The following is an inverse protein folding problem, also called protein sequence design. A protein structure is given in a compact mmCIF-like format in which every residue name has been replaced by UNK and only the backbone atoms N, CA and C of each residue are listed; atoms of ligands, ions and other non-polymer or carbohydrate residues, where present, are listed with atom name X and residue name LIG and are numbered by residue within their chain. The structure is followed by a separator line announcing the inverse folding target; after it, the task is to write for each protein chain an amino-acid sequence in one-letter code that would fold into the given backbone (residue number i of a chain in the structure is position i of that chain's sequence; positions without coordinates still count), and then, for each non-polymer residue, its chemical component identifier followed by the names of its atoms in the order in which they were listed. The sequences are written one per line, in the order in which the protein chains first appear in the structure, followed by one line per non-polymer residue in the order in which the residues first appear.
data_IF_275875849222
#
_entry.id   IF_275875849222
#
_cell.length_a   1.000
_cell.length_b   1.000
_cell.length_c   1.000
_cell.angle_alpha   90.00
_cell.angle_beta   90.00
_cell.angle_gamma   90.00
#
_symmetry.space_group_name_H-M   'P 1'
#
loop_
_entity.id
_entity.type
_entity.pdbx_description
1 polymer ?
#
# COMPACT_ATOMS: atom_id res chain seq x y z
N UNK A 1 11.79 24.73 6.55
CA UNK A 1 10.16 24.66 5.96
C UNK A 1 9.11 25.48 6.63
N UNK A 2 8.12 25.85 5.91
CA UNK A 2 7.47 26.73 6.75
C UNK A 2 5.98 25.75 6.39
N UNK A 3 5.76 25.23 7.76
CA UNK A 3 4.37 25.07 7.56
C UNK A 3 2.92 26.27 7.37
N UNK A 4 2.29 25.78 6.58
CA UNK A 4 1.28 26.39 6.15
C UNK A 4 0.24 25.81 6.35
N UNK A 5 -0.96 26.16 7.73
CA UNK A 5 -2.02 25.65 7.94
C UNK A 5 -2.95 26.42 7.99
N UNK A 6 -4.14 26.24 7.25
CA UNK A 6 -5.36 27.22 7.81
C UNK A 6 -6.77 26.32 7.64
N UNK A 7 -7.48 25.97 8.40
CA UNK A 7 -9.28 25.37 8.47
C UNK A 7 -9.90 26.08 8.86
N UNK A 8 -10.92 26.26 9.31
CA UNK A 8 -11.93 26.64 10.35
C UNK A 8 -11.90 25.02 11.35
N UNK A 9 -12.07 24.19 10.64
CA UNK A 9 -12.20 22.61 10.99
C UNK A 9 -11.21 22.78 12.73
N UNK A 10 -9.79 23.05 12.37
CA UNK A 10 -8.81 23.39 13.23
C UNK A 10 -9.19 23.96 14.50
N UNK A 11 -9.83 25.40 13.69
CA UNK A 11 -10.61 26.39 14.88
C UNK A 11 -11.62 25.60 15.85
N UNK A 12 -12.43 24.51 15.50
CA UNK A 12 -13.10 23.80 16.25
C UNK A 12 -12.64 22.78 17.32
N UNK A 13 -11.86 22.09 16.64
CA UNK A 13 -10.65 21.46 17.67
C UNK A 13 -10.10 21.91 18.45
N UNK A 14 -9.38 22.73 17.58
CA UNK A 14 -8.33 23.79 19.02
C UNK A 14 -8.46 24.80 20.01
N UNK A 15 -9.85 24.87 19.46
CA UNK A 15 -10.46 26.49 20.20
C UNK A 15 -9.81 28.16 19.70
N UNK A 16 -9.93 29.35 20.22
CA UNK A 16 -9.66 30.23 20.14
C UNK A 16 -7.97 30.39 20.58
N UNK A 17 -7.59 29.46 22.08
CA UNK A 17 -6.44 29.95 22.70
C UNK A 17 -5.37 29.13 21.67
N UNK A 18 -6.19 27.81 21.78
CA UNK A 18 -5.13 26.62 20.31
C UNK A 18 -4.65 27.13 18.98
N UNK A 19 -5.87 27.95 18.41
CA UNK A 19 -5.08 28.98 17.00
C UNK A 19 -4.16 30.21 17.25
N UNK A 20 -4.46 30.84 18.36
CA UNK A 20 -3.48 31.86 18.85
C UNK A 20 -2.11 31.14 19.19
N UNK A 21 -1.98 30.25 19.78
CA UNK A 21 -0.90 29.67 20.29
C UNK A 21 0.15 28.93 18.62
N UNK A 22 -1.10 27.98 17.74
CA UNK A 22 0.12 27.93 16.26
C UNK A 22 -0.07 28.80 15.31
N UNK A 23 -0.57 29.93 15.55
CA UNK A 23 -0.74 30.79 14.43
C UNK A 23 -1.83 30.82 13.52
N UNK A 24 -2.98 29.53 13.64
CA UNK A 24 -3.83 29.85 12.68
C UNK A 24 -5.20 30.62 13.38
N UNK A 25 -5.38 31.28 11.85
CA UNK A 25 -6.49 32.25 12.01
C UNK A 25 -7.49 31.51 10.69
N UNK A 26 -8.68 31.25 11.31
CA UNK A 26 -9.42 31.21 10.36
C UNK A 26 -9.83 32.34 9.39
N UNK A 27 -10.26 32.49 8.40
CA UNK A 27 -10.94 33.41 7.74
C UNK A 27 -12.23 33.05 6.76
N UNK A 28 -13.64 33.48 6.61
CA UNK A 28 -14.08 33.56 5.47
C UNK A 28 -14.08 34.93 4.84
N UNK A 29 -14.22 35.28 3.65
CA UNK A 29 -14.01 36.82 3.23
C UNK A 29 -15.80 36.51 3.29
N UNK A 30 -16.37 37.50 4.39
CA UNK A 30 -17.84 37.29 4.34
C UNK A 30 -18.59 38.25 2.98
N UNK A 31 -17.90 39.19 2.06
CA UNK A 31 -17.77 40.21 0.97
C UNK A 31 -18.21 39.50 0.11
N UNK A 32 -16.85 38.27 -0.59
CA UNK A 32 -16.93 38.07 -1.66
C UNK A 32 -18.22 36.04 -1.35
N UNK A 33 -18.92 35.71 -0.62
CA UNK A 33 -18.90 34.56 -0.18
C UNK A 33 -17.93 33.33 -0.35
N UNK A 34 -17.20 33.53 -0.93
CA UNK A 34 -15.88 32.84 -1.13
C UNK A 34 -14.85 32.26 0.04
N UNK A 35 -14.89 31.13 0.25
CA UNK A 35 -13.68 30.82 1.41
C UNK A 35 -12.19 31.10 0.46
N UNK A 36 -11.42 32.44 1.25
CA UNK A 36 -10.29 32.28 0.81
C UNK A 36 -9.03 31.73 1.91
N UNK A 37 -7.72 31.49 1.41
CA UNK A 37 -7.23 30.54 2.62
C UNK A 37 -5.78 31.73 3.01
N UNK A 38 -6.14 32.09 3.83
CA UNK A 38 -4.95 33.38 4.97
C UNK A 38 -4.03 32.60 4.66
N UNK A 39 -2.68 32.53 4.25
CA UNK A 39 -1.47 31.78 4.34
C UNK A 39 -0.65 32.59 5.59
N UNK A 40 -0.52 32.25 6.93
CA UNK A 40 0.41 32.70 7.63
C UNK A 40 1.96 31.90 7.78
N UNK A 41 3.12 32.12 7.86
CA UNK A 41 4.46 31.78 8.70
C UNK A 41 4.20 30.87 9.87
N UNK A 42 4.25 30.11 9.41
CA UNK A 42 3.94 28.94 10.89
C UNK A 42 5.37 28.83 11.53
N UNK A 43 5.53 28.79 12.73
CA UNK A 43 6.63 28.59 14.28
C UNK A 43 7.88 28.71 13.10
N UNK A 44 9.11 29.32 13.61
CA UNK A 44 10.26 28.87 13.03
C UNK A 44 10.68 27.61 13.96
N UNK A 45 10.13 27.48 15.01
CA UNK A 45 10.91 26.18 15.42
C UNK A 45 9.46 25.14 16.15
N UNK A 46 9.10 23.82 15.89
CA UNK A 46 8.43 22.98 16.58
C UNK A 46 7.95 23.37 18.01
N UNK A 47 6.61 23.83 18.43
CA UNK A 47 6.02 23.67 19.86
C UNK A 47 6.35 22.70 20.48
N UNK A 48 6.39 21.53 19.92
CA UNK A 48 6.71 19.76 20.44
C UNK A 48 7.23 18.98 19.73
N UNK A 49 8.32 19.09 20.12
CA UNK A 49 9.36 18.18 19.38
C UNK A 49 9.20 16.64 19.74
N UNK A 50 8.17 16.23 20.34
CA UNK A 50 8.10 14.77 20.69
C UNK A 50 6.66 14.51 19.09
N UNK A 51 6.09 15.72 19.09
CA UNK A 51 5.42 15.46 17.75
C UNK A 51 5.91 15.70 16.95
N UNK A 52 6.31 17.35 16.27
CA UNK A 52 6.79 17.14 14.95
C UNK A 52 8.50 17.40 15.39
N UNK A 53 9.11 16.98 14.88
CA UNK A 53 10.71 16.88 15.11
C UNK A 53 11.59 17.81 13.91
N UNK A 54 12.71 18.36 13.53
CA UNK A 54 13.33 19.42 12.78
C UNK A 54 13.73 18.08 12.10
N UNK A 55 14.19 18.88 10.77
CA UNK A 55 14.92 17.72 9.41
C UNK A 55 16.22 17.35 9.73
N UNK A 56 16.92 18.20 11.09
CA UNK A 56 18.27 17.82 11.30
C UNK A 56 18.26 16.64 12.77
N UNK A 57 16.64 16.83 12.71
CA UNK A 57 16.50 15.30 13.93
C UNK A 57 15.41 14.90 13.99
N UNK A 58 15.62 13.97 12.71
CA UNK A 58 14.12 13.50 12.12
C UNK A 58 13.71 12.09 13.23
N UNK A 59 12.64 11.78 13.34
CA UNK A 59 12.45 10.62 14.38
C UNK A 59 12.91 9.27 13.60
N UNK A 60 13.03 9.31 11.75
CA UNK A 60 13.92 8.44 11.34
C UNK A 60 14.31 8.77 10.23
N UNK A 61 15.72 8.90 9.67
CA UNK A 61 16.35 9.04 8.24
C UNK A 61 15.82 9.02 7.10
N UNK A 62 14.83 7.65 7.18
CA UNK A 62 14.17 7.21 5.95
C UNK A 62 13.03 7.63 6.62
N UNK A 63 11.68 7.84 5.26
CA UNK A 63 10.38 7.79 5.01
C UNK A 63 9.43 6.80 5.21
N UNK A 64 8.19 6.24 5.70
CA UNK A 64 7.91 5.35 5.90
C UNK A 64 7.47 4.24 5.10
N UNK A 65 7.72 4.79 3.52
CA UNK A 65 7.44 4.31 2.59
C UNK A 65 8.93 4.08 1.59
N UNK A 66 8.61 3.01 0.44
CA UNK A 66 10.22 2.27 0.46
C UNK A 66 9.49 1.39 -1.05
N UNK A 67 10.30 1.84 -2.25
CA UNK A 67 10.29 1.64 -3.15
C UNK A 67 11.02 0.45 -3.42
N UNK A 68 10.15 -1.12 -3.69
CA UNK A 68 10.83 -2.67 -3.93
C UNK A 68 10.77 -2.50 -5.71
N UNK A 69 11.92 -3.38 -6.34
CA UNK A 69 12.47 -3.18 -7.92
C UNK A 69 12.58 -5.19 -7.61
N UNK A 70 12.90 -5.26 -8.58
CA UNK A 70 13.60 -6.76 -8.71
C UNK A 70 12.33 -7.25 -10.57
N UNK A 71 12.31 -8.90 -10.71
CA UNK A 71 12.01 -9.28 -11.74
C UNK A 71 10.67 -9.57 -11.89
N UNK A 72 9.47 -9.20 -10.57
CA UNK A 72 8.35 -9.49 -10.48
C UNK A 72 7.61 -7.59 -10.84
N UNK A 73 8.71 -6.87 -11.15
CA UNK A 73 8.06 -5.21 -11.09
C UNK A 73 8.88 -4.11 -10.40
N UNK A 74 7.93 -3.33 -10.37
CA UNK A 74 8.15 -1.97 -9.17
C UNK A 74 7.00 -2.11 -8.43
N UNK A 75 7.28 -2.40 -6.99
CA UNK A 75 6.01 -2.12 -5.83
C UNK A 75 6.12 -1.08 -4.86
N UNK A 76 5.60 -0.58 -3.80
CA UNK A 76 5.66 -0.57 -2.22
C UNK A 76 5.71 -0.82 -1.10
N UNK A 77 6.31 -0.75 -0.45
CA UNK A 77 6.35 -1.21 0.97
C UNK A 77 5.89 -0.27 2.31
N UNK A 78 5.18 -0.18 2.74
CA UNK A 78 5.36 0.63 3.86
C UNK A 78 6.24 -0.33 5.18
N UNK A 79 7.15 0.98 5.82
CA UNK A 79 7.80 -0.26 6.19
C UNK A 79 7.90 0.23 7.97
N UNK A 80 7.95 1.43 8.13
CA UNK A 80 7.48 1.71 9.64
C UNK A 80 6.91 1.24 10.85
N UNK A 81 5.90 0.32 10.46
CA UNK A 81 5.04 -0.45 11.51
C UNK A 81 5.67 -2.39 11.25
N UNK A 82 6.62 -2.11 10.23
CA UNK A 82 7.16 -3.55 9.89
C UNK A 82 8.58 -3.81 10.64
N UNK A 83 8.54 -4.71 12.01
CA UNK A 83 9.73 -4.50 12.72
C UNK A 83 10.72 -5.03 11.83
N UNK A 84 12.20 -5.21 12.30
CA UNK A 84 13.42 -4.93 11.35
C UNK A 84 13.35 -6.51 11.34
N UNK A 85 13.13 -8.06 11.99
CA UNK A 85 13.71 -9.12 11.86
C UNK A 85 12.15 -9.51 11.15
N UNK A 86 11.07 -8.90 10.30
CA UNK A 86 10.49 -8.86 9.55
C UNK A 86 11.03 -8.63 8.22
N UNK A 87 11.80 -7.59 8.33
CA UNK A 87 11.90 -6.82 6.70
C UNK A 87 12.74 -7.31 5.41
N UNK A 88 12.84 -8.91 5.62
CA UNK A 88 13.60 -9.92 4.96
C UNK A 88 12.77 -10.92 4.48
N UNK A 89 12.13 -11.55 4.43
CA UNK A 89 11.14 -12.80 3.91
C UNK A 89 11.76 -13.48 3.08
N UNK A 90 12.27 -14.82 2.43
CA UNK A 90 12.61 -15.24 1.69
C UNK A 90 11.78 -16.79 1.71
N UNK A 91 10.63 -16.93 1.06
CA UNK A 91 9.89 -18.36 1.42
C UNK A 91 8.91 -18.41 0.10
N UNK A 92 8.59 -19.57 -0.10
CA UNK A 92 7.85 -20.28 -0.78
C UNK A 92 6.72 -19.76 -1.58
N UNK A 93 6.25 -18.92 -2.86
CA UNK A 93 4.74 -18.39 -3.41
C UNK A 93 3.56 -19.79 -2.57
N UNK A 94 2.63 -19.00 -1.98
CA UNK A 94 1.33 -19.89 -2.10
C UNK A 94 0.44 -18.44 -3.16
N UNK A 95 -0.44 -18.95 -3.82
CA UNK A 95 -1.16 -18.08 -4.81
C UNK A 95 -2.51 -17.45 -4.49
N UNK A 96 -3.15 -16.55 -4.56
CA UNK A 96 -4.59 -16.56 -4.40
C UNK A 96 -4.84 -15.37 -5.54
N UNK A 97 -6.20 -15.85 -6.22
CA UNK A 97 -6.27 -14.98 -7.40
C UNK A 97 -8.08 -14.49 -6.91
N UNK A 98 -8.35 -14.98 -5.30
CA UNK A 98 -9.42 -13.65 -4.80
C UNK A 98 -8.91 -14.08 -3.55
N UNK A 99 -9.36 -12.49 -2.61
CA UNK A 99 -8.65 -12.26 -0.86
C UNK A 99 -9.43 -13.25 -0.25
N UNK A 100 -10.54 -13.95 -0.73
CA UNK A 100 -10.96 -14.34 0.57
C UNK A 100 -10.52 -16.02 0.49
N UNK A 101 -9.70 -16.27 -0.36
CA UNK A 101 -8.91 -18.19 -0.78
C UNK A 101 -8.28 -17.75 0.23
N UNK A 102 -7.43 -16.74 1.01
CA UNK A 102 -6.43 -16.85 1.91
C UNK A 102 -7.58 -17.60 3.22
N UNK A 103 -8.05 -16.44 3.65
CA UNK A 103 -9.09 -16.74 5.03
C UNK A 103 -9.66 -18.23 4.93
N UNK A 104 -9.99 -18.99 3.52
CA UNK A 104 -10.78 -20.53 3.48
C UNK A 104 -9.35 -21.24 4.05
N UNK A 105 -8.09 -20.67 3.14
CA UNK A 105 -7.20 -21.83 3.35
C UNK A 105 -6.51 -21.42 4.47
N UNK A 106 -6.92 -20.65 5.77
CA UNK A 106 -6.57 -19.88 6.73
C UNK A 106 -7.45 -21.14 7.81
N UNK A 107 -8.84 -21.16 7.34
CA UNK A 107 -9.73 -21.53 8.02
C UNK A 107 -9.31 -23.17 8.27
N UNK A 108 -8.79 -23.77 7.00
CA UNK A 108 -8.52 -25.13 6.92
C UNK A 108 -7.26 -25.65 7.11
N UNK A 109 -6.72 -24.66 7.85
CA UNK A 109 -5.35 -25.22 8.79
C UNK A 109 -4.10 -25.35 7.33
N UNK A 110 -4.18 -24.92 6.43
CA UNK A 110 -3.21 -25.18 5.13
C UNK A 110 -2.25 -24.45 5.33
N UNK A 111 -1.91 -23.01 5.96
CA UNK A 111 -1.04 -22.03 5.91
C UNK A 111 -0.20 -21.69 6.92
N UNK A 112 -0.14 -23.06 7.96
CA UNK A 112 0.86 -22.68 9.38
C UNK A 112 2.67 -23.63 9.11
N UNK A 113 3.10 -22.58 7.77
CA UNK A 113 4.05 -22.82 7.10
C UNK A 113 4.76 -21.13 6.91
N UNK A 114 5.82 -20.87 6.75
CA UNK A 114 6.78 -20.20 6.14
C UNK A 114 6.30 -20.21 4.13
N UNK A 115 5.62 -18.40 4.24
CA UNK A 115 5.32 -18.30 2.41
C UNK A 115 5.21 -16.73 2.38
N UNK A 116 5.11 -16.65 1.62
CA UNK A 116 5.28 -15.15 0.43
C UNK A 116 3.35 -15.70 -0.17
N UNK A 117 2.52 -14.75 0.26
CA UNK A 117 1.08 -15.07 -0.29
C UNK A 117 1.11 -13.43 -1.43
N UNK A 118 0.80 -14.40 -2.68
CA UNK A 118 0.67 -13.46 -4.12
C UNK A 118 -0.73 -13.87 -4.44
N UNK A 119 -1.17 -12.54 -3.76
CA UNK A 119 -2.56 -11.79 -4.09
C UNK A 119 -2.59 -11.09 -5.39
N UNK A 120 -3.27 -12.21 -6.11
CA UNK A 120 -3.10 -11.43 -8.32
C UNK A 120 -4.46 -10.80 -8.42
N UNK A 121 -4.53 -9.64 -9.50
CA UNK A 121 -5.93 -9.43 -9.99
C UNK A 121 -6.66 -8.41 -9.30
N UNK A 122 -5.93 -8.00 -8.22
CA UNK A 122 -6.32 -6.69 -7.42
C UNK A 122 -5.94 -5.12 -7.97
N UNK A 123 -5.45 -5.09 -9.17
CA UNK A 123 -5.09 -3.67 -9.31
C UNK A 123 -6.20 -3.12 -10.19
N UNK A 124 -5.61 -1.61 -10.76
CA UNK A 124 -7.06 -0.59 -11.22
C UNK A 124 -7.20 -1.82 -12.14
N UNK A 125 -7.05 -2.05 -13.59
CA UNK A 125 -8.24 -2.63 -14.22
C UNK A 125 -8.62 -3.83 -13.86
N UNK A 126 -8.11 -5.06 -13.19
CA UNK A 126 -8.51 -6.23 -12.57
C UNK A 126 -9.53 -5.89 -11.67
N UNK A 127 -9.88 -5.19 -10.61
CA UNK A 127 -10.63 -5.32 -9.75
C UNK A 127 -10.80 -3.49 -9.13
N UNK A 128 -10.22 -2.49 -9.72
CA UNK A 128 -10.00 -1.51 -8.92
C UNK A 128 -9.68 -0.79 -7.77
N UNK A 129 -8.59 -1.43 -7.50
CA UNK A 129 -7.85 -1.38 -6.35
C UNK A 129 -8.95 -1.62 -5.27
N UNK A 130 -9.47 -2.13 -4.54
CA UNK A 130 -10.40 -2.83 -3.78
C UNK A 130 -9.49 -2.90 -1.99
N UNK A 131 -10.09 -2.28 -1.23
CA UNK A 131 -9.17 -2.13 0.30
C UNK A 131 -8.88 -3.97 0.42
N UNK A 132 -7.49 -4.28 0.54
CA UNK A 132 -7.04 -5.68 1.11
C UNK A 132 -7.13 -6.05 2.30
N UNK A 133 -7.04 -5.11 3.24
CA UNK A 133 -7.10 -5.00 4.79
C UNK A 133 -7.72 -6.34 5.89
N UNK A 134 -8.23 -7.25 4.98
CA UNK A 134 -8.70 -8.31 5.59
C UNK A 134 -7.94 -9.22 5.52
N UNK A 135 -6.82 -9.60 4.45
CA UNK A 135 -5.86 -10.07 5.12
C UNK A 135 -5.04 -10.57 5.79
N UNK A 136 -4.66 -9.08 6.61
CA UNK A 136 -3.66 -8.64 7.61
C UNK A 136 -3.87 -9.39 8.42
N UNK A 137 -4.95 -9.62 9.34
CA UNK A 137 -5.26 -10.39 10.07
C UNK A 137 -4.78 -11.87 10.32
N UNK A 138 -5.29 -12.76 9.15
CA UNK A 138 -4.60 -13.87 9.17
C UNK A 138 -3.23 -14.20 8.95
N UNK A 139 -2.21 -13.02 8.33
CA UNK A 139 -0.95 -13.23 8.01
C UNK A 139 -0.32 -12.92 9.18
N UNK A 140 -1.27 -11.68 10.06
CA UNK A 140 -0.41 -11.38 11.18
C UNK A 140 -0.64 -12.14 12.69
N UNK A 141 -1.44 -13.14 12.45
CA UNK A 141 -1.81 -14.03 13.29
C UNK A 141 -0.49 -15.54 13.37
N UNK A 142 -0.69 -15.58 11.89
CA UNK A 142 0.71 -16.46 11.40
C UNK A 142 2.20 -16.21 11.87
N UNK A 143 2.21 -14.49 11.51
CA UNK A 143 3.73 -13.98 12.29
C UNK A 143 3.87 -13.99 13.17
N UNK A 144 2.54 -14.02 14.57
CA UNK A 144 2.61 -13.90 15.78
C UNK A 144 3.01 -15.67 16.42
N UNK A 145 2.75 -16.37 15.11
CA UNK A 145 2.69 -17.89 15.86
C UNK A 145 4.05 -18.03 15.24
N UNK A 146 5.24 -17.55 14.73
CA UNK A 146 6.69 -17.48 14.80
C UNK A 146 6.80 -17.87 13.05
N UNK A 147 5.80 -17.95 11.98
CA UNK A 147 5.94 -18.23 10.63
C UNK A 147 6.42 -16.67 10.14
N UNK A 148 7.43 -16.86 8.81
CA UNK A 148 7.85 -16.06 8.00
C UNK A 148 6.80 -16.07 7.13
N UNK A 149 6.46 -14.43 6.93
CA UNK A 149 4.94 -14.72 6.27
C UNK A 149 5.12 -13.06 5.32
N UNK A 150 4.70 -13.14 3.77
CA UNK A 150 4.12 -11.79 3.29
C UNK A 150 4.08 -11.89 2.15
N UNK A 151 2.98 -10.83 2.20
CA UNK A 151 1.91 -10.50 0.89
C UNK A 151 2.95 -9.86 -0.08
N UNK A 152 2.78 -10.18 -1.48
CA UNK A 152 2.66 -9.38 -2.63
C UNK A 152 1.49 -9.54 -3.24
N UNK A 153 1.52 -8.17 -3.73
CA UNK A 153 -0.01 -7.90 -4.68
C UNK A 153 -0.05 -6.60 -5.74
N UNK A 154 -0.36 -6.92 -6.20
CA UNK A 154 -1.05 -5.69 -7.91
C UNK A 154 -1.88 -4.81 -7.05
N UNK A 155 -2.80 -5.25 -6.20
CA UNK A 155 -3.58 -4.58 -5.43
C UNK A 155 -2.88 -3.30 -3.88
N UNK A 156 -4.25 -2.70 -3.31
CA UNK A 156 -3.76 -1.90 -2.29
C UNK A 156 -3.93 -2.57 -0.96
N UNK A 157 -3.39 -1.79 0.29
CA UNK A 157 -3.35 -1.69 1.51
C UNK A 157 -3.69 -0.59 2.31
N UNK A 158 -4.27 -0.31 3.30
CA UNK A 158 -4.02 0.63 4.55
C UNK A 158 -2.95 0.86 4.88
N UNK A 159 -2.40 2.17 4.77
CA UNK A 159 -1.15 2.14 5.91
C UNK A 159 -1.29 1.42 7.07
N UNK A 160 -2.53 1.26 8.01
CA UNK A 160 -2.35 0.53 9.10
C UNK A 160 -2.18 -0.27 9.58
N UNK A 161 -2.04 -1.40 8.65
CA UNK A 161 -1.73 -2.75 8.04
C UNK A 161 -0.52 -3.00 8.25
N UNK A 162 0.49 -2.28 8.80
CA UNK A 162 2.23 -2.28 8.27
C UNK A 162 2.88 -3.46 9.00
N UNK A 163 2.08 -3.92 10.12
CA UNK A 163 2.76 -5.51 10.66
C UNK A 163 3.28 -6.37 9.75
N UNK A 164 2.64 -7.12 9.19
CA UNK A 164 3.42 -7.75 7.88
C UNK A 164 3.79 -7.27 6.41
N UNK A 165 5.21 -7.51 6.34
CA UNK A 165 5.73 -7.15 5.14
C UNK A 165 4.66 -7.10 3.97
N UNK A 166 4.26 -6.11 3.06
CA UNK A 166 3.80 -6.17 2.12
C UNK A 166 3.91 -5.61 1.11
N UNK A 167 4.15 -6.14 -0.28
CA UNK A 167 4.89 -5.50 -1.34
C UNK A 167 3.41 -5.53 -1.65
N UNK A 168 2.81 -4.27 -2.23
CA UNK A 168 1.56 -3.56 -2.79
C UNK A 168 1.77 -2.97 -3.78
N UNK A 169 1.02 -2.34 -4.63
CA UNK A 169 1.65 -1.47 -6.09
C UNK A 169 2.10 -2.33 -6.96
N UNK A 170 2.12 -3.47 -7.21
CA UNK A 170 2.76 -4.25 -8.21
C UNK A 170 2.67 -4.01 -9.12
N UNK A 171 3.73 -3.10 -10.21
CA UNK A 171 3.36 -2.52 -11.62
C UNK A 171 4.25 -3.11 -12.66
N UNK A 172 3.95 -3.87 -13.57
CA UNK A 172 2.56 -3.74 -14.51
C UNK A 172 1.70 -5.26 -13.99
N UNK A 173 0.12 -4.39 -13.51
CA UNK A 173 -0.63 -5.45 -12.97
C UNK A 173 -1.28 -7.07 -13.57
N UNK A 174 -1.78 -7.98 -13.01
CA UNK A 174 -1.42 -9.12 -13.66
C UNK A 174 -2.41 -8.97 -14.62
N UNK A 175 -3.43 -8.77 -14.95
CA UNK A 175 -4.10 -8.27 -15.89
C UNK A 175 -3.56 -7.40 -17.32
N UNK A 176 -2.73 -6.97 -16.86
CA UNK A 176 -1.41 -6.19 -17.92
C UNK A 176 -0.49 -6.93 -18.37
N UNK A 177 -0.11 -8.11 -17.95
CA UNK A 177 0.20 -8.78 -18.04
C UNK A 177 1.67 -8.84 -17.44
N UNK A 178 1.61 -8.71 -16.17
CA UNK A 178 2.53 -8.06 -14.85
C UNK A 178 3.23 -9.59 -14.86
N UNK A 179 4.44 -9.59 -14.39
CA UNK A 179 5.03 -10.76 -13.78
C UNK A 179 4.41 -11.66 -12.85
N UNK A 180 4.29 -10.88 -12.06
CA UNK A 180 3.48 -11.72 -10.72
C UNK A 180 2.35 -12.50 -11.71
N UNK A 181 1.60 -12.71 -12.82
CA UNK A 181 1.17 -13.98 -13.18
C UNK A 181 1.89 -15.21 -13.63
N UNK A 182 3.43 -14.44 -14.02
CA UNK A 182 4.07 -16.29 -14.15
C UNK A 182 4.39 -16.70 -12.64
N UNK A 183 4.05 -16.68 -11.58
CA UNK A 183 4.33 -16.69 -10.20
C UNK A 183 4.06 -18.23 -10.43
N UNK A 184 4.26 -19.26 -9.45
CA UNK A 184 3.70 -20.39 -9.71
C UNK A 184 3.77 -21.30 -7.90
N UNK A 185 3.20 -22.06 -7.95
CA UNK A 185 2.79 -22.32 -6.36
C UNK A 185 4.56 -22.71 -6.09
N UNK A 186 4.94 -22.70 -4.78
CA UNK A 186 6.13 -22.45 -4.38
C UNK A 186 6.82 -22.09 -5.37
N UNK A 187 7.12 -21.16 -5.85
CA UNK A 187 8.34 -20.30 -6.39
C UNK A 187 8.64 -19.71 -5.06
N UNK A 188 10.45 -18.98 -5.08
CA UNK A 188 11.14 -18.99 -4.00
C UNK A 188 10.57 -17.44 -4.40
N UNK A 189 10.17 -16.76 -3.09
CA UNK A 189 10.43 -15.19 -3.40
C UNK A 189 10.83 -14.13 -2.32
N UNK A 190 12.15 -13.76 -2.85
CA UNK A 190 12.80 -12.56 -1.51
C UNK A 190 11.82 -11.21 -1.90
N UNK A 191 11.28 -10.61 -0.71
CA UNK A 191 11.13 -9.47 -0.43
C UNK A 191 12.01 -9.27 0.53
N UNK A 192 12.72 -8.02 0.27
CA UNK A 192 13.78 -7.27 1.26
C UNK A 192 13.56 -6.06 1.21
N UNK A 193 12.95 -5.76 2.24
CA UNK A 193 12.54 -3.98 2.25
C UNK A 193 13.96 -3.11 2.79
N UNK A 194 14.68 -3.60 3.42
CA UNK A 194 16.12 -2.81 4.05
C UNK A 194 16.36 -2.67 2.44
N UNK A 195 17.12 -3.26 2.01
CA UNK A 195 17.49 -3.08 0.37
C UNK A 195 16.55 -3.04 -0.87
N UNK A 196 15.34 -2.56 -0.76
CA UNK A 196 14.52 -2.36 -2.04
C UNK A 196 14.21 -3.70 -2.97
N UNK A 197 14.16 -4.85 -2.22
CA UNK A 197 14.13 -5.90 -3.31
C UNK A 197 12.70 -6.93 -3.59
N UNK A 198 12.21 -7.49 -4.49
CA UNK A 198 11.33 -8.17 -4.93
C UNK A 198 11.64 -8.89 -5.98
N UNK A 199 11.98 -10.56 -5.81
CA UNK A 199 12.81 -11.09 -6.43
C UNK A 199 12.22 -12.27 -6.33
N UNK A 200 11.76 -13.20 -7.62
CA UNK A 200 11.68 -14.76 -7.54
C UNK A 200 12.72 -15.27 -7.94
N UNK A 201 13.06 -16.15 -7.44
CA UNK A 201 14.40 -17.02 -7.44
C UNK A 201 14.05 -18.42 -8.40
N UNK A 202 12.76 -19.07 -8.84
CA UNK A 202 13.01 -19.45 -9.61
C UNK A 202 13.71 -19.75 -10.76
N UNK A 203 14.05 -20.72 -11.22
CA UNK A 203 14.82 -21.18 -12.16
C UNK A 203 14.19 -20.50 -13.66
N UNK A 204 14.53 -20.10 -14.66
CA UNK A 204 14.33 -19.79 -15.88
C UNK A 204 12.32 -19.10 -15.86
N UNK A 205 12.71 -18.42 -14.63
CA UNK A 205 11.27 -17.54 -13.81
C UNK A 205 11.16 -16.55 -15.12
N UNK A 206 12.25 -15.76 -15.74
CA UNK A 206 12.25 -14.45 -16.69
C UNK A 206 11.27 -15.24 -17.98
N UNK A 207 12.11 -16.19 -18.34
CA UNK A 207 11.84 -17.05 -19.59
C UNK A 207 10.07 -17.95 -19.71
N UNK A 208 9.80 -17.76 -18.48
CA UNK A 208 8.78 -18.67 -18.23
C UNK A 208 7.54 -17.70 -19.34
N UNK A 209 6.84 -18.33 -20.05
CA UNK A 209 5.19 -18.04 -21.24
C UNK A 209 4.82 -17.32 -20.47
N UNK A 210 4.12 -16.35 -20.41
CA UNK A 210 2.24 -15.53 -20.00
C UNK A 210 1.75 -16.47 -20.08
N UNK A 211 0.90 -16.82 -18.99
CA UNK A 211 -0.05 -17.76 -18.76
C UNK A 211 -1.50 -16.74 -19.42
N UNK A 212 -2.30 -17.76 -19.78
CA UNK A 212 -3.45 -16.88 -20.87
C UNK A 212 -4.08 -16.64 -19.44
N UNK A 213 -4.89 -14.93 -19.22
CA UNK A 213 -5.76 -14.69 -18.06
C UNK A 213 -7.05 -15.43 -18.40
N UNK A 214 -7.40 -15.75 -17.46
CA UNK A 214 -8.91 -16.57 -17.74
C UNK A 214 -10.23 -14.92 -18.09
N UNK A 215 -11.50 -15.66 -18.25
CA UNK A 215 -12.31 -14.39 -18.30
C UNK A 215 -12.72 -14.51 -17.33
N UNK A 216 -13.16 -13.10 -16.59
CA UNK A 216 -13.61 -12.39 -15.43
C UNK A 216 -15.00 -11.84 -15.72
N UNK A 217 -15.54 -11.97 -14.80
CA UNK A 217 -16.55 -11.72 -14.68
C UNK A 217 -16.71 -10.07 -14.92
N UNK A 218 -17.26 -9.49 -16.40
CA UNK A 218 -17.39 -8.18 -16.96
C UNK A 218 -18.76 -7.81 -16.14
N UNK A 219 -19.53 -8.38 -15.39
CA UNK A 219 -20.96 -8.03 -15.55
C UNK A 219 -21.52 -8.19 -13.90
N UNK A 220 -22.36 -7.79 -13.29
CA UNK A 220 -22.95 -8.03 -12.15
C UNK A 220 -22.06 -7.37 -10.89
N UNK A 221 -22.87 -7.12 -9.59
CA UNK A 221 -22.37 -6.61 -8.82
C UNK A 221 -22.00 -4.66 -9.08
N UNK A 222 -22.87 -3.83 -9.87
CA UNK A 222 -22.19 -2.78 -10.78
C UNK A 222 -20.83 -2.85 -11.59
N UNK A 223 -20.86 -3.95 -11.93
CA UNK A 223 -19.16 -4.03 -12.47
C UNK A 223 -19.67 -3.48 -14.21
N UNK A 224 -20.55 -3.47 -14.82
CA UNK A 224 -20.71 -2.69 -15.84
C UNK A 224 -20.66 -1.48 -15.73
N UNK A 225 -21.32 -0.91 -14.68
CA UNK A 225 -21.07 0.19 -14.69
C UNK A 225 -19.89 1.32 -14.55
N UNK A 226 -19.02 0.46 -14.29
CA UNK A 226 -17.46 0.78 -14.04
C UNK A 226 -16.37 0.23 -15.50
N UNK A 227 -17.13 -0.40 -16.21
CA UNK A 227 -16.07 -1.20 -17.57
C UNK A 227 -15.41 0.23 -17.74
N UNK A 228 -15.89 1.28 -18.06
CA UNK A 228 -15.07 2.51 -19.22
C UNK A 228 -13.96 2.99 -18.17
N UNK A 229 -13.87 3.09 -17.24
CA UNK A 229 -13.09 2.98 -16.16
C UNK A 229 -12.00 2.52 -16.25
N UNK A 230 -12.22 0.93 -15.69
CA UNK A 230 -11.42 -0.35 -15.65
C UNK A 230 -10.38 0.05 -17.56
N UNK A 231 -11.32 0.29 -18.30
CA UNK A 231 -10.53 -0.03 -19.68
C UNK A 231 -9.38 0.96 -19.69
N UNK A 232 -9.98 2.32 -19.25
CA UNK A 232 -9.13 4.07 -19.44
C UNK A 232 -8.40 3.95 -18.17
N UNK A 233 -8.21 3.24 -17.12
CA UNK A 233 -7.37 3.66 -15.74
C UNK A 233 -5.64 3.12 -16.18
N UNK A 234 -4.83 4.13 -15.52
CA UNK A 234 -3.67 3.90 -16.30
C UNK A 234 -2.98 3.32 -14.94
N UNK A 235 -1.88 3.06 -14.73
CA UNK A 235 -1.13 2.19 -13.62
C UNK A 235 -1.05 2.30 -12.51
N UNK A 236 -0.91 1.84 -11.31
CA UNK A 236 -0.62 2.05 -9.89
C UNK A 236 0.22 2.69 -9.99
N UNK A 237 1.49 2.61 -10.33
CA UNK A 237 2.12 3.49 -10.24
C UNK A 237 2.03 4.65 -10.94
N UNK A 238 1.51 5.17 -11.67
CA UNK A 238 0.87 6.53 -12.13
C UNK A 238 -0.61 6.85 -11.28
N UNK A 239 -0.57 6.53 -10.24
CA UNK A 239 -1.63 6.88 -9.61
C UNK A 239 -2.83 6.54 -9.71
N UNK A 240 -2.84 5.31 -10.88
CA UNK A 240 -4.32 4.55 -11.37
C UNK A 240 -5.37 5.51 -12.21
N UNK A 241 -4.63 6.93 -12.54
CA UNK A 241 -5.61 8.14 -12.89
C UNK A 241 -6.43 7.34 -14.43
N UNK A 242 -7.40 7.97 -14.59
CA UNK A 242 -8.56 7.62 -15.97
C UNK A 242 -8.27 9.32 -16.67
N UNK A 243 -7.55 10.05 -15.99
CA UNK A 243 -7.23 11.43 -17.06
C UNK A 243 -5.91 11.40 -17.51
#
# INVERSE_FOLDING_TARGET
AHSRVVTNDVKTILGEEGLQQYCLEPFLNAESGTTQLDWREGPAESLDKDVVSSCESPFSAEGGLKLLTGNLGRSVIKISAVKPEHRVIKAPAIIFDHQNDLKMRFDAGELEKDFVAVVRFQGPKANGMPELHQLTPVLGLLQDRGFQVALVTDGRMSGASGKVPAAIHLSPEALNQGAILKVQEGDPIELNADKGILHNHAEGFTERAMPPVADRPSVGMGREMFAHFRESVGAAEEGASIF
#
